data_IF_247552216928
#
_entry.id   IF_247552216928
#
_cell.length_a   1.000
_cell.length_b   1.000
_cell.length_c   1.000
_cell.angle_alpha   90.00
_cell.angle_beta   90.00
_cell.angle_gamma   90.00
#
_symmetry.space_group_name_H-M   'P 1'
#
loop_
_entity.id
_entity.type
_entity.pdbx_description
1 polymer ?
#
# COMPACT_ATOMS: atom_id res chain seq x y z
N UNK A 1 2.25 4.20 99.42
CA UNK A 1 1.32 5.39 98.54
C UNK A 1 1.53 5.17 97.43
N UNK A 2 0.05 5.73 97.08
CA UNK A 2 -0.29 4.62 95.16
C UNK A 2 0.51 6.08 94.67
N UNK A 3 0.99 4.67 93.16
CA UNK A 3 1.32 4.99 91.71
C UNK A 3 0.60 4.32 90.72
N UNK A 4 -0.48 5.31 90.40
CA UNK A 4 -1.06 4.59 88.78
C UNK A 4 -1.00 4.57 87.58
N UNK A 5 -0.59 3.56 87.26
CA UNK A 5 -0.51 3.22 85.66
C UNK A 5 -1.35 4.27 84.85
N UNK A 6 -1.03 4.51 84.01
CA UNK A 6 -1.84 4.90 82.91
C UNK A 6 -1.46 3.78 81.66
N UNK A 7 -2.28 3.07 81.17
CA UNK A 7 -1.81 2.61 79.75
C UNK A 7 -2.19 3.21 78.75
N UNK A 8 -1.44 3.36 77.81
CA UNK A 8 -1.53 4.50 76.32
C UNK A 8 -1.78 3.05 75.38
N UNK A 9 -3.19 3.10 75.09
CA UNK A 9 -3.58 2.18 73.44
C UNK A 9 -3.21 2.62 72.43
N UNK A 10 -2.18 2.66 71.72
CA UNK A 10 -1.88 3.01 70.00
C UNK A 10 -3.05 2.24 69.42
N UNK A 11 -3.53 2.69 68.94
CA UNK A 11 -4.38 2.61 67.51
C UNK A 11 -3.83 2.61 66.65
N UNK A 12 -2.95 1.69 65.89
CA UNK A 12 -2.35 1.80 64.50
C UNK A 12 -3.60 1.25 63.54
N UNK A 13 -3.92 2.76 62.93
CA UNK A 13 -4.78 2.59 61.41
C UNK A 13 -3.86 1.97 60.28
N UNK A 14 -4.05 0.85 60.12
CA UNK A 14 -3.58 0.26 58.96
C UNK A 14 -4.02 0.57 57.19
N UNK A 15 -4.03 2.22 56.72
CA UNK A 15 -4.32 2.03 55.45
C UNK A 15 -3.84 1.51 54.53
N UNK A 16 -4.77 1.09 54.04
CA UNK A 16 -4.57 -0.37 52.76
C UNK A 16 -4.92 0.50 51.39
N UNK A 17 -3.78 0.68 51.20
CA UNK A 17 -3.76 1.56 49.75
C UNK A 17 -3.98 0.75 48.65
N UNK A 18 -5.13 0.37 47.81
CA UNK A 18 -5.28 -0.20 46.70
C UNK A 18 -5.11 -0.12 45.52
N UNK A 19 -3.85 0.03 45.07
CA UNK A 19 -3.58 0.40 43.81
C UNK A 19 -4.43 -0.10 42.58
N UNK A 20 -5.13 0.80 42.06
CA UNK A 20 -6.11 0.49 40.91
C UNK A 20 -4.99 0.81 39.40
N UNK A 21 -4.41 -0.36 38.79
CA UNK A 21 -3.53 -0.60 37.86
C UNK A 21 -4.33 -0.41 36.36
N UNK A 22 -4.57 0.77 36.05
CA UNK A 22 -5.03 1.20 34.49
C UNK A 22 -4.46 0.50 33.78
N UNK A 23 -4.70 -0.54 33.59
CA UNK A 23 -4.40 -1.34 31.73
C UNK A 23 -4.64 -0.56 30.42
N UNK A 24 -3.79 0.26 30.26
CA UNK A 24 -4.13 1.06 28.94
C UNK A 24 -4.90 0.03 27.74
N UNK A 25 -5.48 -0.47 27.22
CA UNK A 25 -5.55 -1.11 26.30
C UNK A 25 -5.16 -0.05 24.93
N UNK A 26 -4.33 -0.58 24.44
CA UNK A 26 -3.95 0.46 23.29
C UNK A 26 -4.76 -0.66 22.38
N UNK A 27 -5.77 -0.09 21.43
CA UNK A 27 -6.41 -0.97 20.25
C UNK A 27 -5.69 -0.70 19.28
N UNK A 28 -4.97 -1.01 18.56
CA UNK A 28 -4.63 -1.03 17.22
C UNK A 28 -5.55 -0.23 16.50
N UNK A 29 -5.68 0.18 15.77
CA UNK A 29 -6.30 0.63 14.82
C UNK A 29 -5.65 -0.17 13.64
N UNK A 30 -6.67 -1.77 13.18
CA UNK A 30 -6.27 -1.84 11.96
C UNK A 30 -6.14 -0.99 10.57
N UNK A 31 -4.64 -1.21 9.90
CA UNK A 31 -4.87 -0.27 8.49
C UNK A 31 -6.05 -1.02 7.55
N UNK A 32 -6.53 0.26 6.85
CA UNK A 32 -7.49 -0.48 6.43
C UNK A 32 -7.08 -0.84 5.22
N UNK A 33 -7.51 -2.54 4.76
CA UNK A 33 -7.24 -3.16 3.69
C UNK A 33 -7.01 -2.60 2.20
N UNK A 34 -6.35 -2.47 1.53
CA UNK A 34 -6.20 -1.34 0.49
C UNK A 34 -6.95 -2.27 -0.58
N UNK A 35 -7.37 -3.32 -0.79
CA UNK A 35 -8.01 -3.93 -1.23
C UNK A 35 -9.69 -3.86 -1.81
N UNK A 36 -9.97 -3.03 -0.48
CA UNK A 36 -11.09 -2.61 -0.92
C UNK A 36 -11.39 -0.83 -1.28
N UNK A 37 -10.48 -0.67 -1.44
CA UNK A 37 -9.93 0.74 -2.71
C UNK A 37 -10.63 0.30 -3.69
N UNK A 38 -11.25 1.71 -4.85
CA UNK A 38 -11.59 1.24 -6.02
C UNK A 38 -12.06 2.75 -6.65
N UNK A 39 -11.77 2.66 -7.41
CA UNK A 39 -12.18 4.02 -8.70
C UNK A 39 -13.67 3.63 -8.58
N UNK A 40 -14.57 5.25 -8.71
CA UNK A 40 -15.95 4.59 -8.61
C UNK A 40 -16.14 4.86 -10.02
N UNK A 41 -17.08 3.98 -10.62
CA UNK A 41 -17.15 3.16 -11.88
C UNK A 41 -16.12 2.53 -12.59
N UNK A 42 -14.77 2.59 -12.19
CA UNK A 42 -13.56 2.11 -12.41
C UNK A 42 -13.21 0.69 -11.54
N UNK A 43 -11.71 0.46 -12.30
CA UNK A 43 -11.19 -0.84 -11.73
C UNK A 43 -11.08 -0.44 -9.99
N UNK A 44 -10.97 -1.71 -9.78
CA UNK A 44 -10.89 -2.06 -8.01
C UNK A 44 -9.23 -2.00 -7.93
N UNK A 45 -8.80 -1.57 -6.67
CA UNK A 45 -7.48 -2.23 -6.11
C UNK A 45 -7.63 -3.61 -6.03
N UNK A 46 -8.68 -4.34 -5.93
CA UNK A 46 -8.68 -6.03 -5.63
C UNK A 46 -8.45 -6.45 -6.87
N UNK A 47 -9.07 -6.42 -8.15
CA UNK A 47 -8.52 -6.83 -9.11
C UNK A 47 -7.01 -7.22 -9.37
N UNK A 48 -6.25 -7.22 -8.73
CA UNK A 48 -4.95 -6.41 -9.17
C UNK A 48 -3.81 -6.93 -7.75
N UNK A 49 -4.95 -7.97 -7.14
CA UNK A 49 -4.42 -8.97 -5.74
C UNK A 49 -3.00 -9.76 -6.26
N UNK A 50 -2.16 -9.79 -5.86
CA UNK A 50 -0.83 -10.24 -5.35
C UNK A 50 -0.16 -9.72 -6.61
N UNK A 51 0.00 -8.60 -6.86
CA UNK A 51 1.20 -7.89 -8.23
C UNK A 51 2.40 -7.83 -8.08
N UNK A 52 2.66 -7.41 -5.99
CA UNK A 52 3.50 -7.91 -5.74
C UNK A 52 4.61 -9.01 -6.30
N UNK A 53 3.79 -9.80 -6.39
CA UNK A 53 4.62 -11.08 -6.94
C UNK A 53 4.73 -11.21 -8.16
N UNK A 54 4.37 -10.29 -9.26
CA UNK A 54 4.11 -10.34 -10.75
C UNK A 54 5.78 -9.95 -10.90
N UNK A 55 6.05 -10.50 -12.66
CA UNK A 55 7.26 -10.41 -12.72
C UNK A 55 7.66 -9.36 -13.29
N UNK A 56 8.96 -8.62 -12.76
CA UNK A 56 9.61 -7.47 -13.82
C UNK A 56 9.46 -7.65 -14.81
N UNK A 57 8.79 -6.41 -15.57
CA UNK A 57 9.21 -6.21 -17.08
C UNK A 57 9.96 -5.09 -17.30
N UNK A 58 10.09 -4.02 -16.67
CA UNK A 58 11.03 -2.91 -16.99
C UNK A 58 11.60 -2.07 -15.57
N UNK A 59 12.12 -1.46 -15.29
CA UNK A 59 12.67 -0.48 -14.54
C UNK A 59 13.07 1.14 -15.22
N UNK A 60 12.82 2.23 -14.48
CA UNK A 60 12.93 3.71 -14.84
C UNK A 60 12.94 4.19 -14.07
N UNK A 61 14.48 5.11 -14.42
CA UNK A 61 14.72 6.03 -13.08
C UNK A 61 14.82 7.68 -13.66
N UNK A 62 13.64 8.43 -13.31
CA UNK A 62 13.76 9.77 -13.65
C UNK A 62 14.47 10.97 -12.15
N UNK A 63 14.09 12.51 -12.16
CA UNK A 63 14.51 12.99 -11.34
C UNK A 63 13.55 12.78 -10.34
N UNK A 64 12.16 12.83 -10.44
CA UNK A 64 11.08 12.59 -9.24
C UNK A 64 10.71 11.27 -9.25
N UNK A 65 10.94 10.29 -9.15
CA UNK A 65 10.31 8.70 -9.50
C UNK A 65 11.47 8.01 -10.13
N UNK A 66 11.41 6.99 -8.95
CA UNK A 66 12.10 5.30 -9.59
C UNK A 66 10.76 4.36 -9.24
N UNK A 67 10.49 3.84 -10.87
CA UNK A 67 9.52 3.16 -10.93
C UNK A 67 9.96 1.59 -11.44
N UNK A 68 8.83 0.48 -11.06
CA UNK A 68 8.99 -0.81 -11.66
C UNK A 68 7.95 -1.14 -12.48
N UNK A 69 7.51 -1.70 -13.26
CA UNK A 69 6.73 -1.86 -14.08
C UNK A 69 6.85 -3.84 -13.69
N UNK A 70 5.89 -4.50 -13.56
CA UNK A 70 5.24 -5.77 -13.50
C UNK A 70 4.04 -6.36 -14.03
N UNK A 71 4.26 -7.29 -14.77
CA UNK A 71 2.82 -8.12 -15.41
C UNK A 71 2.53 -9.33 -15.16
N UNK A 72 1.82 -9.59 -15.16
CA UNK A 72 0.89 -10.51 -14.43
C UNK A 72 1.49 -11.61 -15.56
N UNK A 73 1.01 -13.25 -14.85
CA UNK A 73 1.51 -14.76 -15.77
C UNK A 73 0.78 -14.24 -17.13
N UNK A 74 -0.65 -14.20 -17.04
CA UNK A 74 -1.32 -13.66 -18.74
C UNK A 74 -0.39 -13.22 -19.80
N UNK A 75 0.28 -11.70 -19.04
CA UNK A 75 0.72 -11.10 -20.18
C UNK A 75 2.41 -11.22 -20.45
N UNK A 76 3.21 -11.83 -19.28
CA UNK A 76 4.22 -12.65 -19.52
C UNK A 76 3.82 -13.76 -20.73
N UNK A 77 3.40 -14.44 -20.24
CA UNK A 77 3.37 -15.71 -21.59
C UNK A 77 2.95 -15.34 -23.28
N UNK A 78 2.26 -14.31 -22.86
CA UNK A 78 1.98 -13.06 -24.13
C UNK A 78 3.04 -12.40 -24.91
N UNK A 79 3.72 -12.12 -23.97
CA UNK A 79 4.79 -11.10 -24.50
C UNK A 79 5.84 -12.59 -25.08
N UNK A 80 6.16 -13.81 -24.11
CA UNK A 80 6.86 -14.15 -24.29
C UNK A 80 6.91 -15.04 -25.92
N UNK A 81 5.75 -15.17 -26.12
CA UNK A 81 5.04 -15.37 -27.69
C UNK A 81 4.96 -14.81 -28.89
N UNK A 82 5.46 -13.83 -28.55
CA UNK A 82 6.16 -12.03 -29.38
C UNK A 82 4.93 -11.16 -29.88
N UNK A 83 4.19 -11.37 -28.67
CA UNK A 83 2.86 -10.07 -28.53
C UNK A 83 3.96 -8.94 -28.03
N UNK A 84 3.24 -7.63 -28.30
CA UNK A 84 2.85 -7.03 -29.51
C UNK A 84 3.56 -7.13 -30.72
N UNK A 85 4.96 -7.62 -30.63
CA UNK A 85 5.75 -7.72 -31.91
C UNK A 85 5.29 -8.22 -32.96
N UNK A 86 4.66 -9.52 -32.87
CA UNK A 86 3.92 -10.03 -33.89
C UNK A 86 2.76 -9.57 -34.73
N UNK A 87 1.89 -8.31 -34.57
CA UNK A 87 1.20 -7.49 -34.63
C UNK A 87 -0.45 -7.82 -33.86
N UNK A 88 -0.12 -8.74 -33.25
CA UNK A 88 -1.76 -9.38 -32.12
C UNK A 88 -1.95 -8.13 -30.78
N UNK A 89 -2.57 -8.21 -30.35
CA UNK A 89 -3.09 -7.63 -29.38
C UNK A 89 -3.03 -8.49 -27.59
N UNK A 90 -2.83 -7.95 -26.80
CA UNK A 90 -2.22 -8.65 -25.28
C UNK A 90 -4.26 -9.02 -25.30
N UNK A 91 -3.90 -10.99 -24.59
CA UNK A 91 -4.95 -11.33 -24.41
C UNK A 91 -6.22 -10.87 -23.33
N UNK A 92 -7.32 -10.72 -23.40
CA UNK A 92 -7.62 -10.13 -22.22
C UNK A 92 -7.49 -10.96 -20.97
N UNK A 93 -7.29 -10.06 -19.62
CA UNK A 93 -6.69 -10.62 -18.41
C UNK A 93 -5.07 -10.55 -18.35
N UNK A 94 -4.39 -9.76 -19.61
CA UNK A 94 -3.61 -9.32 -19.15
C UNK A 94 -3.51 -8.23 -18.13
N UNK A 95 -2.51 -7.90 -17.23
CA UNK A 95 -2.52 -7.14 -16.28
C UNK A 95 -0.96 -6.35 -15.70
N UNK A 96 -1.06 -5.07 -15.49
CA UNK A 96 0.56 -4.06 -15.23
C UNK A 96 -0.22 -3.66 -14.31
N UNK A 97 1.37 -3.53 -13.31
CA UNK A 97 1.13 -2.79 -12.41
C UNK A 97 2.60 -2.46 -12.33
N UNK A 98 2.30 -0.58 -12.03
CA UNK A 98 3.65 0.47 -11.97
C UNK A 98 3.74 1.12 -10.68
N UNK A 99 4.76 0.58 -10.01
CA UNK A 99 5.10 1.10 -8.60
C UNK A 99 5.99 2.29 -8.97
N UNK A 100 5.41 3.70 -8.23
CA UNK A 100 6.81 4.32 -7.95
C UNK A 100 7.12 4.62 -6.71
N UNK A 101 8.38 5.20 -6.81
CA UNK A 101 8.68 5.73 -5.04
C UNK A 101 9.66 6.80 -5.55
N UNK A 102 9.75 7.84 -4.21
CA UNK A 102 10.47 8.97 -4.57
C UNK A 102 12.17 8.46 -4.71
N UNK A 103 13.05 8.66 -5.44
CA UNK A 103 14.40 8.65 -5.52
C UNK A 103 15.08 9.01 -4.07
N UNK A 104 15.71 8.40 -3.50
CA UNK A 104 16.25 8.73 -2.92
C UNK A 104 18.48 8.57 -2.56
N UNK A 105 18.78 8.95 -2.02
CA UNK A 105 20.18 8.69 -2.21
C UNK A 105 20.76 7.45 -0.59
N UNK A 106 21.53 6.96 -1.18
CA UNK A 106 21.50 5.35 -0.25
C UNK A 106 22.89 6.43 1.00
N UNK A 107 22.77 6.38 2.13
CA UNK A 107 23.53 6.15 2.76
C UNK A 107 24.39 4.97 3.71
N UNK A 108 24.00 4.13 2.82
CA UNK A 108 24.87 2.59 3.47
C UNK A 108 25.49 1.85 1.76
N UNK A 109 25.38 2.21 0.68
CA UNK A 109 26.00 1.91 -0.49
C UNK A 109 27.37 2.48 -0.47
N UNK A 110 28.40 1.46 -0.80
CA UNK A 110 29.63 1.87 -0.95
C UNK A 110 30.11 3.09 -2.04
N UNK A 111 29.08 3.35 -2.92
CA UNK A 111 29.16 4.44 -3.87
C UNK A 111 28.00 5.00 -4.26
N UNK A 112 28.58 6.52 -4.91
CA UNK A 112 26.82 7.20 -5.51
C UNK A 112 25.93 6.65 -5.60
N UNK A 113 24.70 5.80 -4.97
CA UNK A 113 24.04 5.35 -5.63
C UNK A 113 22.25 5.73 -4.99
N UNK A 114 21.10 5.76 -5.80
CA UNK A 114 20.01 5.90 -6.12
C UNK A 114 19.17 4.72 -5.62
N UNK A 115 18.30 4.98 -4.31
CA UNK A 115 17.78 4.19 -3.98
C UNK A 115 15.67 4.47 -3.87
N UNK A 116 14.81 3.04 -4.23
CA UNK A 116 13.61 3.23 -3.66
C UNK A 116 13.33 4.31 -2.17
N UNK A 117 12.81 5.13 -2.61
CA UNK A 117 12.43 6.15 -1.35
C UNK A 117 11.17 5.54 -1.00
N UNK A 118 9.96 7.05 -0.37
CA UNK A 118 8.68 6.98 -0.08
C UNK A 118 8.09 6.52 -1.24
N UNK A 119 7.46 5.51 -1.00
CA UNK A 119 6.06 5.01 -1.94
C UNK A 119 5.20 6.19 -2.56
N UNK A 120 5.24 5.98 -3.48
CA UNK A 120 4.37 8.02 -3.97
C UNK A 120 2.87 7.30 -4.42
N UNK A 121 3.07 6.20 -5.47
CA UNK A 121 1.38 5.40 -6.03
C UNK A 121 2.39 4.38 -6.45
N UNK A 122 0.57 3.37 -6.99
CA UNK A 122 0.73 2.64 -7.94
C UNK A 122 -0.32 2.52 -9.13
N UNK A 123 -0.05 2.50 -10.11
CA UNK A 123 -0.70 2.54 -11.37
C UNK A 123 -1.18 1.23 -12.17
N UNK A 124 -2.29 0.78 -12.42
CA UNK A 124 -2.55 -0.21 -12.54
C UNK A 124 -3.46 -0.40 -14.37
N UNK A 125 -2.62 -1.27 -15.06
CA UNK A 125 -3.70 -1.92 -16.50
C UNK A 125 -4.16 -2.91 -16.46
N UNK A 126 -5.41 -3.46 -17.20
CA UNK A 126 -5.81 -4.37 -17.28
C UNK A 126 -5.94 -4.37 -19.27
N UNK A 127 -6.31 -5.66 -19.36
CA UNK A 127 -6.78 -5.51 -20.72
C UNK A 127 -8.16 -6.69 -20.47
N UNK A 128 -9.23 -5.86 -21.13
CA UNK A 128 -10.59 -6.07 -20.80
C UNK A 128 -11.63 -5.63 -22.23
N UNK A 129 -11.18 -6.74 -23.12
CA UNK A 129 -12.22 -6.27 -24.87
C UNK A 129 -13.38 -5.61 -24.28
N UNK A 130 -14.12 -6.30 -23.99
CA UNK A 130 -15.08 -6.33 -23.51
C UNK A 130 -15.73 -4.81 -22.43
N UNK A 131 -15.09 -4.38 -21.92
CA UNK A 131 -15.25 -3.50 -20.45
C UNK A 131 -14.81 -2.40 -21.40
N UNK A 132 -13.57 -2.45 -22.11
CA UNK A 132 -12.99 -0.70 -22.25
C UNK A 132 -12.49 -0.83 -24.08
N UNK A 133 -13.95 -1.25 -24.63
CA UNK A 133 -14.16 -0.75 -25.68
C UNK A 133 -13.43 0.69 -26.48
N UNK A 134 -13.45 1.85 -25.87
CA UNK A 134 -13.37 3.18 -26.45
C UNK A 134 -11.59 3.27 -26.32
N UNK A 135 -11.17 1.99 -25.37
CA UNK A 135 -9.47 2.79 -25.44
C UNK A 135 -9.09 1.55 -25.66
N UNK A 136 -9.28 0.59 -26.51
CA UNK A 136 -8.50 -0.85 -27.30
C UNK A 136 -8.53 -1.96 -26.69
N UNK A 137 -9.69 -1.90 -25.35
CA UNK A 137 -9.94 -2.75 -24.64
C UNK A 137 -8.49 -2.68 -23.26
N UNK A 138 -8.17 -1.45 -22.99
CA UNK A 138 -7.46 -1.32 -21.93
C UNK A 138 -8.44 -0.18 -20.79
N UNK A 139 -7.95 -0.81 -19.73
CA UNK A 139 -8.42 0.02 -18.38
C UNK A 139 -7.67 0.49 -17.61
N UNK A 140 -7.54 1.79 -17.02
CA UNK A 140 -6.11 2.30 -16.04
C UNK A 140 -6.57 2.53 -14.75
N UNK A 141 -6.02 2.91 -13.72
CA UNK A 141 -6.40 2.82 -12.74
C UNK A 141 -4.82 3.59 -11.93
N UNK A 142 -5.00 4.89 -11.42
CA UNK A 142 -3.90 5.20 -10.57
C UNK A 142 -4.56 5.73 -9.07
N UNK A 143 -3.68 4.85 -7.55
CA UNK A 143 -3.95 5.10 -6.54
C UNK A 143 -2.71 5.50 -5.94
N UNK A 144 -2.95 6.77 -5.35
CA UNK A 144 -1.84 7.56 -4.25
C UNK A 144 -1.53 7.10 -3.27
N UNK A 145 -0.71 6.95 -2.48
CA UNK A 145 -0.08 6.15 -1.30
C UNK A 145 -0.27 7.34 -0.42
N UNK A 146 -0.59 7.61 0.63
CA UNK A 146 -0.46 8.44 1.50
C UNK A 146 -0.02 7.82 3.21
N UNK A 147 1.22 8.12 3.03
CA UNK A 147 2.22 7.32 3.73
C UNK A 147 2.06 7.93 5.48
N UNK A 148 1.14 9.03 5.82
CA UNK A 148 0.80 9.35 7.28
C UNK A 148 -0.29 8.51 7.97
N UNK A 149 -1.27 8.02 6.67
CA UNK A 149 -2.20 7.14 6.62
C UNK A 149 -1.86 5.56 6.84
N UNK A 150 -0.68 5.61 5.50
CA UNK A 150 -0.64 4.11 5.31
C UNK A 150 -1.64 3.44 4.38
N UNK A 151 -2.45 4.56 3.67
CA UNK A 151 -3.76 4.06 2.91
C UNK A 151 -3.64 4.33 1.37
N UNK A 152 -4.23 3.69 0.76
CA UNK A 152 -4.38 3.94 -0.62
C UNK A 152 -5.82 4.83 -1.23
N UNK A 153 -5.68 5.59 -1.62
CA UNK A 153 -6.63 6.24 -2.56
C UNK A 153 -7.04 6.27 -3.90
N UNK A 154 -8.13 6.85 -4.67
CA UNK A 154 -8.07 6.62 -5.88
C UNK A 154 -7.39 7.92 -6.38
N UNK A 155 -6.62 8.21 -7.44
CA UNK A 155 -5.92 9.48 -8.25
C UNK A 155 -6.66 9.53 -9.14
N UNK A 156 -7.62 7.97 -10.10
CA UNK A 156 -8.57 8.65 -11.65
C UNK A 156 -9.52 8.57 -11.16
N UNK A 157 -10.62 9.03 -11.61
CA UNK A 157 -11.75 8.85 -11.71
C UNK A 157 -12.49 8.01 -13.74
N UNK A 158 -14.07 7.66 -12.54
CA UNK A 158 -14.89 6.80 -14.11
C UNK A 158 -14.48 8.09 -15.10
N UNK A 159 -14.59 9.19 -14.92
CA UNK A 159 -14.83 9.92 -16.03
C UNK A 159 -12.99 10.76 -16.47
N UNK A 160 -12.49 10.39 -16.03
CA UNK A 160 -11.23 10.56 -16.75
C UNK A 160 -10.38 9.47 -17.57
N UNK A 161 -10.96 9.50 -18.82
CA UNK A 161 -11.02 8.55 -20.08
C UNK A 161 -9.44 8.24 -19.29
N UNK A 162 -8.98 6.94 -19.54
CA UNK A 162 -7.84 6.02 -19.21
C UNK A 162 -6.85 7.18 -20.18
N UNK A 163 -6.05 7.79 -19.87
CA UNK A 163 -4.93 8.65 -20.06
C UNK A 163 -3.99 7.81 -20.78
N UNK A 164 -4.31 7.72 -22.28
CA UNK A 164 -3.47 7.39 -23.31
C UNK A 164 -2.13 8.69 -23.22
N UNK A 165 -1.09 8.98 -22.78
CA UNK A 165 -0.35 9.45 -22.77
C UNK A 165 0.94 8.74 -23.17
#
# INVERSE_FOLDING_TARGET
MHSALKYLALSSCAAVAASIAFVAVSSAVATPDKYTVKVPGGLAFSEFRGYEGWQTIGVSHSETAIAVILGNPVMIAAYQSGIPGNGKPFPDGSKMAKIHWDPKKSTTAPGPTTVSGALQNVDFMEKDSKRFTDSGGWGWAAFEYDAATSTFKPATTADSPPQAS
#
